data_IF_189981866566
#
_entry.id   IF_189981866566
#
_cell.length_a   1.000
_cell.length_b   1.000
_cell.length_c   1.000
_cell.angle_alpha   90.00
_cell.angle_beta   90.00
_cell.angle_gamma   90.00
#
_symmetry.space_group_name_H-M   'P 1'
#
loop_
_entity.id
_entity.type
_entity.pdbx_description
1 polymer ?
#
# COMPACT_ATOMS: atom_id res chain seq x y z
N UNK A 1 15.43 -1.17 -16.42
CA UNK A 1 14.63 -1.88 -15.82
C UNK A 1 13.17 -2.28 -15.33
N UNK A 2 12.70 -3.17 -16.07
CA UNK A 2 11.07 -3.29 -16.29
C UNK A 2 10.82 -3.39 -14.83
N UNK A 3 9.98 -2.42 -14.38
CA UNK A 3 9.51 -2.30 -12.77
C UNK A 3 8.49 -2.80 -13.26
N UNK A 4 7.83 -3.73 -13.28
CA UNK A 4 6.91 -4.70 -12.44
C UNK A 4 7.14 -4.62 -11.27
N UNK A 5 5.94 -4.12 -10.09
CA UNK A 5 5.53 -4.44 -9.28
C UNK A 5 4.67 -5.82 -8.97
N UNK A 6 4.87 -6.84 -8.49
CA UNK A 6 3.96 -8.42 -8.00
C UNK A 6 3.34 -7.88 -6.31
N UNK A 7 2.21 -7.99 -6.62
CA UNK A 7 1.37 -8.36 -5.03
C UNK A 7 1.15 -9.84 -5.07
N UNK A 8 1.65 -9.99 -3.50
CA UNK A 8 1.33 -11.30 -3.37
C UNK A 8 0.03 -12.50 -3.22
N UNK A 9 0.51 -13.19 -3.19
CA UNK A 9 -1.17 -14.15 -4.17
C UNK A 9 -2.02 -14.29 -2.64
N UNK A 10 -1.69 -13.90 -1.43
CA UNK A 10 -2.37 -13.88 -0.40
C UNK A 10 -3.31 -12.74 -0.37
N UNK A 11 -2.44 -11.14 -0.68
CA UNK A 11 -3.61 -10.36 -1.14
C UNK A 11 -4.19 -10.89 -1.58
N UNK A 12 -4.49 -11.58 -2.94
CA UNK A 12 -5.50 -11.82 -3.97
C UNK A 12 -6.78 -12.50 -3.46
N UNK A 13 -6.65 -13.27 -1.85
CA UNK A 13 -7.74 -13.23 -1.47
C UNK A 13 -8.46 -12.75 -0.77
N UNK A 14 -7.71 -10.82 -0.70
CA UNK A 14 -8.73 -9.90 -0.05
C UNK A 14 -8.62 -9.20 -1.47
N UNK A 15 -9.62 -9.22 -2.93
CA UNK A 15 -9.63 -8.85 -3.68
C UNK A 15 -10.06 -7.04 -3.86
N UNK A 16 -10.38 -6.29 -2.73
CA UNK A 16 -10.41 -4.76 -2.39
C UNK A 16 -9.30 -4.49 -1.88
N UNK A 17 -8.30 -4.95 -1.14
CA UNK A 17 -7.02 -4.53 -0.78
C UNK A 17 -6.24 -4.78 -2.37
N UNK A 18 -6.42 -5.57 -3.16
CA UNK A 18 -5.40 -6.33 -4.05
C UNK A 18 -6.18 -5.06 -4.96
N UNK A 19 -7.51 -4.60 -5.43
CA UNK A 19 -7.69 -3.53 -6.18
C UNK A 19 -7.08 -2.07 -5.61
N UNK A 20 -6.61 -1.88 -4.79
CA UNK A 20 -6.54 -0.54 -4.03
C UNK A 20 -4.99 -0.31 -4.25
N UNK A 21 -4.27 -1.17 -4.26
CA UNK A 21 -3.19 -1.36 -4.76
C UNK A 21 -2.60 -1.41 -5.82
N UNK A 22 -3.47 -2.15 -6.80
CA UNK A 22 -3.63 -2.35 -8.28
C UNK A 22 -3.67 -1.18 -8.68
N UNK A 23 -4.43 -0.14 -8.31
CA UNK A 23 -4.27 1.01 -8.85
C UNK A 23 -3.87 2.43 -8.37
N UNK A 24 -2.31 1.95 -7.96
CA UNK A 24 -1.56 2.69 -7.26
C UNK A 24 -0.22 2.04 -8.21
N UNK A 25 0.09 0.96 -8.06
CA UNK A 25 1.17 0.19 -8.51
C UNK A 25 1.95 -0.23 -9.89
N UNK A 26 0.31 0.05 -10.28
CA UNK A 26 0.11 -0.32 -12.01
C UNK A 26 0.26 0.26 -12.98
N UNK A 27 0.26 2.19 -12.56
CA UNK A 27 0.22 3.03 -12.92
C UNK A 27 1.87 3.31 -14.02
N UNK A 28 1.39 4.00 -14.80
CA UNK A 28 2.78 4.05 -15.21
C UNK A 28 3.39 5.35 -14.62
N UNK A 29 3.24 6.37 -14.51
CA UNK A 29 3.58 7.44 -13.39
C UNK A 29 3.86 6.94 -12.28
N UNK A 30 3.79 6.05 -11.55
CA UNK A 30 4.15 5.69 -10.61
C UNK A 30 5.10 5.10 -10.84
N UNK A 31 5.41 3.89 -11.57
CA UNK A 31 6.41 3.08 -11.89
C UNK A 31 7.67 4.16 -12.00
N UNK A 32 7.10 5.31 -12.59
CA UNK A 32 8.52 6.76 -12.56
C UNK A 32 8.78 6.80 -11.82
N UNK A 33 7.93 7.62 -10.59
CA UNK A 33 8.32 7.78 -9.29
C UNK A 33 9.51 7.02 -8.57
N UNK A 34 8.95 5.78 -9.02
CA UNK A 34 9.52 4.52 -7.98
C UNK A 34 10.94 4.55 -8.42
N UNK A 35 11.03 4.83 -10.40
CA UNK A 35 12.64 4.87 -10.64
C UNK A 35 13.23 5.87 -10.16
N UNK A 36 12.90 6.86 -9.86
CA UNK A 36 13.39 8.18 -9.63
C UNK A 36 13.66 8.26 -8.16
N UNK A 37 12.90 7.84 -7.25
CA UNK A 37 13.39 7.51 -5.82
C UNK A 37 14.57 6.42 -5.62
N UNK A 38 14.55 5.54 -6.25
CA UNK A 38 15.32 4.24 -6.80
C UNK A 38 16.61 5.24 -7.00
N UNK A 39 16.99 6.16 -8.20
CA UNK A 39 18.37 6.72 -7.98
C UNK A 39 18.69 7.56 -6.93
N UNK A 40 17.74 8.56 -6.53
CA UNK A 40 18.14 9.53 -5.41
C UNK A 40 18.40 8.98 -4.01
N UNK A 41 17.72 8.00 -3.64
CA UNK A 41 18.25 6.85 -2.83
C UNK A 41 19.39 5.86 -3.11
N UNK A 42 19.63 5.86 -4.15
CA UNK A 42 20.53 4.98 -4.53
C UNK A 42 20.47 3.30 -4.20
N UNK A 43 19.32 3.19 -4.44
CA UNK A 43 18.54 1.70 -4.61
C UNK A 43 18.84 1.47 -5.67
N UNK A 44 20.08 0.30 -5.93
CA UNK A 44 20.68 -0.13 -7.29
C UNK A 44 20.64 -1.87 -7.04
N UNK A 45 20.23 -2.11 -6.21
CA UNK A 45 19.20 -3.85 -5.94
C UNK A 45 18.09 -3.69 -5.09
N UNK A 46 17.54 -4.88 -5.13
CA UNK A 46 16.52 -5.27 -4.10
C UNK A 46 17.17 -5.64 -2.96
N UNK A 47 15.93 -5.43 -1.90
CA UNK A 47 16.70 -6.08 -0.69
C UNK A 47 15.62 -7.10 0.03
N UNK A 48 16.69 -7.97 0.66
CA UNK A 48 15.91 -9.29 0.99
C UNK A 48 15.18 -9.25 2.28
N UNK A 49 15.18 -8.29 3.27
CA UNK A 49 14.50 -7.92 4.32
C UNK A 49 14.33 -6.53 4.40
N UNK A 50 13.57 -6.56 5.15
CA UNK A 50 13.19 -4.95 6.28
C UNK A 50 14.31 -4.03 6.77
N UNK A 51 14.99 -5.07 7.25
CA UNK A 51 16.18 -4.49 8.15
C UNK A 51 17.22 -3.86 7.34
N UNK A 52 17.73 -4.78 6.21
CA UNK A 52 18.37 -4.24 5.02
C UNK A 52 18.19 -3.51 4.56
N UNK A 53 16.96 -3.27 4.01
CA UNK A 53 16.51 -2.08 3.43
C UNK A 53 16.57 -0.55 4.36
N UNK A 54 16.09 -0.79 5.79
CA UNK A 54 16.09 0.35 6.51
C UNK A 54 17.44 0.79 7.07
N UNK A 55 18.61 -0.26 7.36
CA UNK A 55 20.21 0.18 7.41
C UNK A 55 20.51 0.64 5.97
N UNK A 56 20.40 0.46 4.75
CA UNK A 56 20.65 1.19 4.04
C UNK A 56 20.24 2.45 3.93
N UNK A 57 18.83 2.96 4.01
CA UNK A 57 18.03 4.08 4.01
C UNK A 57 19.04 4.94 5.35
N UNK A 58 19.13 4.28 6.52
CA UNK A 58 20.13 4.76 7.57
C UNK A 58 21.45 4.98 7.25
N UNK A 59 21.80 4.69 6.55
CA UNK A 59 23.16 4.54 5.92
C UNK A 59 23.80 5.60 5.16
N UNK A 60 23.00 5.80 4.36
CA UNK A 60 22.81 7.02 3.27
C UNK A 60 23.12 8.49 3.59
N UNK A 61 22.88 8.51 5.47
CA UNK A 61 22.85 10.06 5.78
C UNK A 61 22.33 9.83 7.35
N UNK A 62 23.08 9.97 8.14
CA UNK A 62 22.71 10.54 9.59
C UNK A 62 21.78 11.02 9.99
N UNK A 63 20.69 11.71 9.06
CA UNK A 63 19.64 12.81 9.58
C UNK A 63 18.29 12.12 8.52
N UNK A 64 18.38 10.83 7.54
CA UNK A 64 17.52 10.99 6.43
C UNK A 64 16.50 10.67 6.31
N UNK A 65 16.24 9.45 7.38
CA UNK A 65 14.91 8.65 7.73
C UNK A 65 13.63 10.00 7.17
N UNK A 66 13.66 10.82 8.07
CA UNK A 66 12.98 11.94 8.18
C UNK A 66 12.73 12.58 6.76
N UNK A 67 13.53 12.88 5.91
CA UNK A 67 13.52 13.00 4.31
C UNK A 67 12.98 11.94 3.71
N UNK A 68 13.38 11.11 3.63
CA UNK A 68 13.02 9.77 3.02
C UNK A 68 11.43 9.42 3.42
N UNK A 69 10.90 9.27 4.55
CA UNK A 69 9.63 9.62 4.77
C UNK A 69 8.63 10.87 4.10
N UNK A 70 9.15 12.04 3.83
CA UNK A 70 8.83 13.45 3.38
C UNK A 70 9.01 12.94 1.95
N UNK A 71 9.56 12.14 0.69
CA UNK A 71 9.57 11.72 -0.24
C UNK A 71 8.31 10.69 -0.73
N UNK A 72 8.29 9.94 0.66
CA UNK A 72 7.32 9.05 0.03
C UNK A 72 5.62 9.64 0.44
N UNK A 73 6.10 10.57 1.23
CA UNK A 73 4.61 11.56 1.34
C UNK A 73 4.70 12.08 0.25
N UNK A 74 5.52 12.90 -0.34
CA UNK A 74 5.25 13.48 -2.05
C UNK A 74 4.62 12.20 -2.59
N UNK A 75 5.37 11.17 -2.88
CA UNK A 75 4.84 9.88 -4.09
C UNK A 75 3.22 9.65 -3.49
N UNK A 76 3.10 9.61 -2.19
CA UNK A 76 1.41 9.22 -1.85
C UNK A 76 0.61 10.45 -2.14
N UNK A 77 1.15 11.50 -1.98
CA UNK A 77 0.31 12.82 -2.25
C UNK A 77 0.02 12.68 -4.06
N UNK A 78 0.93 12.82 -4.39
CA UNK A 78 0.64 13.06 -5.91
C UNK A 78 -0.12 12.09 -6.61
N UNK A 79 -0.47 10.51 -5.94
CA UNK A 79 -1.77 10.09 -6.39
C UNK A 79 -2.87 9.85 -5.52
N UNK A 80 -3.05 11.38 -4.73
CA UNK A 80 -4.52 11.64 -4.12
C UNK A 80 -4.32 10.25 -2.97
N UNK A 81 -3.40 9.52 -2.33
CA UNK A 81 -4.02 8.71 -1.51
C UNK A 81 -3.36 8.89 0.05
N UNK A 82 -3.99 8.12 0.87
CA UNK A 82 -3.82 7.96 2.26
C UNK A 82 -2.97 7.32 2.90
N UNK A 83 -2.54 7.95 4.16
CA UNK A 83 -1.09 7.36 4.53
C UNK A 83 -0.85 5.65 5.13
N UNK A 84 -2.20 5.35 5.00
CA UNK A 84 -1.99 3.46 4.72
C UNK A 84 -1.18 2.71 3.17
N UNK A 85 -1.04 4.06 2.06
CA UNK A 85 0.25 3.45 1.12
C UNK A 85 1.39 3.73 1.45
N UNK A 86 1.70 3.81 2.50
CA UNK A 86 2.89 4.36 2.89
C UNK A 86 4.19 3.40 2.65
N UNK A 87 3.61 2.29 3.68
CA UNK A 87 4.17 0.74 3.88
C UNK A 87 4.25 0.23 2.09
N UNK A 88 3.06 0.21 1.43
CA UNK A 88 2.92 0.04 -0.13
C UNK A 88 4.08 0.31 -0.95
N UNK A 89 4.30 1.83 -1.49
CA UNK A 89 5.08 2.88 -1.80
C UNK A 89 6.53 2.24 -1.03
N UNK A 90 6.87 2.50 0.18
CA UNK A 90 7.88 1.89 0.56
C UNK A 90 8.46 -0.04 -0.06
N UNK A 91 7.63 -0.77 -0.34
CA UNK A 91 7.96 -1.93 -0.40
C UNK A 91 7.66 -2.43 -2.04
N UNK A 92 6.98 -1.19 -2.69
CA UNK A 92 7.45 -1.48 -4.01
C UNK A 92 8.88 -0.79 -4.69
N UNK A 93 9.13 0.19 -3.67
CA UNK A 93 10.23 0.75 -3.88
C UNK A 93 11.67 0.02 -3.56
N UNK A 94 11.59 -0.83 -2.61
CA UNK A 94 12.44 -1.63 -1.96
C UNK A 94 12.44 -3.39 -2.36
N UNK A 95 11.45 -4.18 -2.37
CA UNK A 95 11.16 -5.35 -2.91
C UNK A 95 10.85 -5.48 -4.25
N UNK A 96 10.02 -4.87 -4.91
CA UNK A 96 9.18 -4.48 -5.83
C UNK A 96 7.82 -5.78 -5.85
N UNK A 97 7.80 -6.43 -4.63
CA UNK A 97 6.55 -7.43 -4.42
C UNK A 97 6.12 -6.20 -3.02
N UNK A 98 4.38 -6.61 -3.18
CA UNK A 98 3.68 -6.21 -1.93
C UNK A 98 3.55 -7.32 -1.05
N UNK A 99 3.81 -7.54 0.07
CA UNK A 99 3.58 -8.96 0.80
C UNK A 99 2.27 -8.34 1.29
N UNK A 100 1.15 -9.66 1.84
CA UNK A 100 0.19 -9.83 2.74
C UNK A 100 0.46 -8.97 3.71
N UNK A 101 -1.11 -7.90 4.26
CA UNK A 101 -0.79 -7.31 5.45
C UNK A 101 -0.35 -5.96 5.66
N UNK A 102 0.74 -5.91 4.17
CA UNK A 102 1.08 -4.29 4.30
C UNK A 102 0.15 -3.24 3.72
N UNK A 103 -0.85 -3.11 2.84
CA UNK A 103 -1.94 -2.51 3.21
C UNK A 103 -2.94 -2.81 3.86
N UNK A 104 -3.58 -1.67 5.05
CA UNK A 104 -4.30 -1.88 6.02
C UNK A 104 -5.29 -0.88 5.54
N UNK A 105 -6.72 -1.30 5.15
CA UNK A 105 -7.78 -0.27 5.20
C UNK A 105 -8.10 0.63 6.58
N UNK A 106 -7.67 -0.06 7.84
CA UNK A 106 -8.14 0.65 8.77
C UNK A 106 -6.80 0.17 9.59
N UNK A 107 -6.23 0.88 10.26
CA UNK A 107 -5.33 0.71 11.61
C UNK A 107 -4.99 1.34 12.91
N UNK A 108 -4.64 0.82 13.87
CA UNK A 108 -4.13 1.05 15.23
C UNK A 108 -3.51 2.54 15.74
N UNK A 109 -3.74 3.28 15.92
CA UNK A 109 -2.65 4.56 16.12
C UNK A 109 -2.63 5.33 17.66
N UNK A 110 -1.58 5.28 17.67
CA UNK A 110 -1.25 6.25 19.39
C UNK A 110 -1.84 7.97 19.43
N UNK A 111 -2.80 8.33 20.11
CA UNK A 111 -2.94 9.92 20.07
C UNK A 111 -2.77 10.06 21.35
N UNK A 112 -1.98 11.37 21.30
CA UNK A 112 -2.01 11.84 22.51
C UNK A 112 -3.01 13.08 22.85
N UNK A 113 -3.23 12.99 24.66
CA UNK A 113 -4.65 13.55 25.19
C UNK A 113 -4.31 14.92 25.28
N UNK A 114 -5.01 15.68 24.92
CA UNK A 114 -4.75 17.74 24.90
C UNK A 114 -4.94 18.03 26.31
N UNK A 115 -5.50 17.28 27.02
CA UNK A 115 -6.04 17.32 28.13
C UNK A 115 -5.68 17.84 29.81
N UNK A 116 -4.37 17.22 30.16
CA UNK A 116 -3.76 17.03 31.41
C UNK A 116 -2.63 17.04 30.64
N UNK A 117 -1.55 17.68 31.51
CA UNK A 117 -0.16 17.62 31.08
C UNK A 117 0.57 17.22 32.43
N UNK A 118 -0.51 16.67 33.28
CA UNK A 118 0.22 16.05 34.51
C UNK A 118 -0.81 14.77 35.10
N UNK A 119 -1.84 14.06 33.89
CA UNK A 119 -1.87 12.91 33.87
C UNK A 119 -0.87 11.75 33.13
N UNK A 120 -0.84 10.66 33.80
CA UNK A 120 -0.02 9.48 33.49
C UNK A 120 -0.39 8.46 32.34
N UNK A 121 -1.74 9.03 32.19
CA UNK A 121 -2.55 7.80 30.90
C UNK A 121 -2.37 9.48 29.81
N UNK A 122 -0.89 9.90 29.39
CA UNK A 122 -0.99 10.87 27.92
C UNK A 122 -1.46 10.15 26.50
N UNK A 123 -1.90 9.12 26.46
CA UNK A 123 -1.80 8.51 25.29
C UNK A 123 -3.03 7.81 25.13
N UNK A 124 -4.13 7.98 24.19
CA UNK A 124 -5.19 7.59 23.83
C UNK A 124 -5.12 6.73 22.46
N UNK A 125 -5.48 5.43 22.10
CA UNK A 125 -6.15 4.68 20.96
C UNK A 125 -6.47 4.92 20.38
N UNK A 126 -6.60 5.60 18.61
CA UNK A 126 -7.62 5.51 18.01
C UNK A 126 -7.78 4.09 16.76
N UNK A 127 -8.74 3.93 15.68
CA UNK A 127 -8.75 3.11 15.10
C UNK A 127 -8.93 4.30 13.88
N UNK A 128 -7.92 4.16 13.31
CA UNK A 128 -7.94 5.06 11.97
C UNK A 128 -8.93 4.40 11.06
N UNK A 129 -9.87 4.77 10.11
CA UNK A 129 -10.77 4.27 9.14
C UNK A 129 -10.65 5.14 8.07
N UNK A 130 -10.43 4.29 6.96
CA UNK A 130 -10.40 4.87 5.51
C UNK A 130 -11.65 5.06 5.28
N UNK A 131 -11.81 5.51 3.71
CA UNK A 131 -13.19 5.36 3.53
C UNK A 131 -13.51 3.53 2.77
N UNK A 132 -12.95 2.84 2.70
CA UNK A 132 -12.63 1.65 2.01
C UNK A 132 -12.93 0.69 2.84
N UNK A 133 -12.91 0.97 4.51
CA UNK A 133 -12.89 0.24 5.33
C UNK A 133 -14.16 -0.81 5.85
N UNK A 134 -14.42 -1.93 5.89
CA UNK A 134 -15.66 -2.74 6.00
C UNK A 134 -15.40 -3.26 7.91
N UNK A 135 -16.59 -3.77 8.00
CA UNK A 135 -16.72 -3.98 9.82
C UNK A 135 -15.67 -5.38 9.91
N UNK A 136 -15.54 -6.42 9.20
CA UNK A 136 -14.78 -7.46 9.11
C UNK A 136 -13.14 -7.22 8.91
N UNK A 137 -12.58 -5.79 8.65
CA UNK A 137 -11.11 -5.23 9.21
C UNK A 137 -11.59 -4.50 10.74
N UNK A 138 -11.71 -4.01 10.58
CA UNK A 138 -12.38 -3.29 12.15
C UNK A 138 -12.29 -4.63 13.33
N UNK A 139 -12.72 -5.78 13.04
CA UNK A 139 -12.53 -6.52 13.90
C UNK A 139 -10.85 -7.23 14.32
N UNK A 140 -10.36 -7.30 12.95
CA UNK A 140 -8.92 -7.94 12.74
C UNK A 140 -7.99 -6.81 13.80
N UNK A 141 -8.48 -5.49 13.46
CA UNK A 141 -7.41 -4.55 14.25
C UNK A 141 -7.52 -4.35 15.70
N UNK A 142 -9.42 -4.61 16.05
CA UNK A 142 -10.04 -4.63 17.38
C UNK A 142 -8.93 -5.55 18.06
N UNK A 143 -9.26 -7.04 17.46
CA UNK A 143 -8.20 -8.04 17.84
C UNK A 143 -7.07 -7.83 17.90
N UNK A 144 -6.24 -7.28 16.74
CA UNK A 144 -4.76 -6.78 17.62
C UNK A 144 -4.43 -6.12 18.48
N UNK A 145 -5.43 -5.26 19.03
CA UNK A 145 -5.14 -4.23 20.01
C UNK A 145 -5.59 -4.61 21.25
N UNK A 146 -6.92 -5.60 20.86
CA UNK A 146 -6.91 -6.38 22.56
C UNK A 146 -5.93 -7.24 22.93
N UNK A 147 -5.35 -7.90 21.71
CA UNK A 147 -4.12 -8.79 21.63
C UNK A 147 -2.63 -8.03 22.44
N UNK A 148 -2.14 -6.42 21.95
CA UNK A 148 -0.98 -6.25 22.15
C UNK A 148 -1.40 -5.19 24.02
N UNK A 149 -2.80 -5.02 24.14
CA UNK A 149 -2.97 -4.61 25.47
C UNK A 149 -3.11 -6.04 26.50
N UNK A 150 -3.20 -7.16 26.42
CA UNK A 150 -3.07 -8.02 26.97
C UNK A 150 -1.65 -8.85 27.78
N UNK A 151 -1.12 -8.28 25.93
CA UNK A 151 0.48 -8.70 26.24
C UNK A 151 1.38 -7.22 26.94
N UNK A 152 0.65 -6.67 27.32
CA UNK A 152 1.61 -5.07 28.04
C UNK A 152 2.52 -4.32 27.42
N UNK A 153 1.98 -4.49 26.21
CA UNK A 153 2.77 -3.60 24.75
C UNK A 153 2.31 -2.03 24.75
N UNK A 154 1.12 -2.12 25.34
CA UNK A 154 -0.07 -0.83 25.27
C UNK A 154 0.05 -0.36 26.99
N UNK A 155 1.58 0.14 27.28
CA UNK A 155 1.59 1.28 28.38
C UNK A 155 3.19 1.07 28.76
N UNK A 156 3.65 2.32 28.65
CA UNK A 156 4.22 3.47 29.22
C UNK A 156 5.97 3.05 28.89
N UNK A 157 6.35 3.54 27.57
CA UNK A 157 7.77 3.35 27.56
C UNK A 157 8.08 5.08 27.09
N UNK A 158 8.76 5.78 27.76
CA UNK A 158 9.29 7.33 27.50
C UNK A 158 9.54 7.57 26.40
N UNK A 159 8.41 8.88 26.84
CA UNK A 159 8.56 9.79 26.37
C UNK A 159 9.38 10.61 24.99
N UNK A 160 10.18 10.41 25.26
CA UNK A 160 11.21 10.45 24.24
C UNK A 160 11.96 9.63 22.94
N UNK A 161 11.11 8.27 22.34
CA UNK A 161 11.01 7.70 21.98
C UNK A 161 9.72 7.94 20.93
N UNK A 162 8.40 8.20 21.47
CA UNK A 162 6.99 8.47 21.19
C UNK A 162 7.56 9.59 20.14
N UNK A 163 7.90 10.99 20.85
CA UNK A 163 7.88 12.21 20.92
C UNK A 163 8.54 12.21 19.56
N UNK A 164 9.83 11.73 19.35
CA UNK A 164 10.62 11.85 17.67
C UNK A 164 9.95 10.92 16.68
N UNK A 165 8.90 10.23 17.24
CA UNK A 165 8.22 9.11 16.02
C UNK A 165 6.80 10.15 15.71
N UNK A 166 6.42 10.87 16.43
CA UNK A 166 4.52 11.20 16.28
C UNK A 166 5.05 12.51 15.91
N UNK A 167 5.69 13.69 15.77
CA UNK A 167 6.05 14.68 15.31
C UNK A 167 5.71 15.08 13.76
N UNK A 168 5.47 14.38 12.73
CA UNK A 168 5.19 13.93 11.17
C UNK A 168 4.35 13.38 10.87
N UNK A 169 3.12 13.78 11.43
CA UNK A 169 1.35 12.66 11.56
C UNK A 169 0.85 13.73 11.34
N UNK A 170 0.57 14.88 10.91
CA UNK A 170 -0.95 15.38 10.95
C UNK A 170 -2.13 15.11 10.01
N UNK A 171 -3.16 14.16 10.67
CA UNK A 171 -4.30 13.63 9.91
C UNK A 171 -4.64 14.76 8.73
N UNK A 172 -4.33 14.43 7.62
CA UNK A 172 -5.04 14.90 6.35
C UNK A 172 -6.01 14.39 5.40
N UNK A 173 -7.78 14.71 5.82
CA UNK A 173 -8.44 14.47 5.19
C UNK A 173 -7.88 14.08 3.44
N UNK A 174 -7.94 12.64 3.09
CA UNK A 174 -7.57 12.21 1.90
C UNK A 174 -9.01 12.49 1.18
N UNK A 175 -8.64 12.49 -0.42
CA UNK A 175 -9.45 12.98 -1.46
C UNK A 175 -10.48 11.91 -1.35
N UNK A 176 -12.49 12.51 -1.51
CA UNK A 176 -13.07 11.77 -1.25
C UNK A 176 -13.30 10.26 -2.53
N UNK A 177 -12.83 9.55 -1.66
CA UNK A 177 -12.63 8.17 -2.39
C UNK A 177 -13.81 7.43 -2.76
N UNK A 178 -14.32 7.42 -3.98
CA UNK A 178 -15.67 6.66 -4.51
C UNK A 178 -14.78 4.94 -4.12
N UNK A 179 -15.80 4.69 -3.32
CA UNK A 179 -15.61 3.07 -2.74
C UNK A 179 -15.73 2.25 -4.34
N UNK A 180 -14.47 1.53 -4.01
CA UNK A 180 -14.11 0.49 -5.73
C UNK A 180 -15.68 0.00 -5.92
N UNK A 181 -15.66 -0.24 -7.46
CA UNK A 181 -16.80 -0.26 -7.81
C UNK A 181 -17.07 -2.15 -7.94
N UNK A 182 -18.99 -2.34 -7.73
CA UNK A 182 -19.08 -3.96 -6.85
C UNK A 182 -18.19 -4.71 -8.05
N UNK A 183 -17.71 -4.63 -9.20
CA UNK A 183 -16.73 -5.19 -10.40
C UNK A 183 -15.60 -5.54 -9.65
N UNK A 184 -15.29 -5.44 -8.54
CA UNK A 184 -14.04 -6.01 -8.05
C UNK A 184 -13.17 -7.53 -8.39
N UNK A 185 -14.55 -7.85 -8.37
CA UNK A 185 -14.51 -10.19 -8.99
C UNK A 185 -13.69 -10.04 -10.17
N UNK A 186 -13.16 -9.65 -10.37
CA UNK A 186 -12.15 -9.89 -12.24
C UNK A 186 -10.92 -9.32 -11.96
N UNK A 187 -10.31 -8.34 -10.90
CA UNK A 187 -9.45 -7.59 -10.97
C UNK A 187 -7.87 -7.68 -11.34
N UNK A 188 -7.99 -9.54 -10.53
CA UNK A 188 -6.76 -10.39 -10.61
C UNK A 188 -6.67 -10.53 -11.76
N UNK A 189 -7.29 -11.29 -12.33
CA UNK A 189 -7.53 -11.70 -13.86
C UNK A 189 -7.38 -10.12 -14.75
N UNK A 190 -8.24 -8.80 -14.58
CA UNK A 190 -7.75 -7.97 -15.77
C UNK A 190 -6.35 -7.45 -15.47
N UNK A 191 -5.67 -7.54 -14.04
CA UNK A 191 -4.29 -7.03 -13.98
C UNK A 191 -3.61 -7.94 -14.58
N UNK A 192 -3.62 -9.41 -14.60
CA UNK A 192 -2.53 -10.51 -15.02
C UNK A 192 -2.72 -10.15 -17.32
N UNK A 193 -3.73 -9.94 -17.43
CA UNK A 193 -4.24 -9.51 -19.04
C UNK A 193 -3.22 -8.41 -19.14
N UNK A 194 -3.44 -7.39 -18.59
CA UNK A 194 -2.77 -6.01 -18.62
C UNK A 194 -1.39 -5.70 -18.78
N UNK A 195 -0.74 -6.89 -17.49
CA UNK A 195 0.72 -7.08 -17.60
C UNK A 195 1.21 -7.86 -18.90
N UNK A 196 0.73 -8.56 -19.14
CA UNK A 196 0.89 -9.80 -20.38
C UNK A 196 0.75 -8.90 -21.55
N UNK A 197 -0.43 -8.16 -21.94
CA UNK A 197 -0.35 -7.53 -22.74
C UNK A 197 0.68 -6.34 -23.10
N UNK A 198 1.17 -5.45 -21.78
CA UNK A 198 2.88 -4.75 -21.83
C UNK A 198 3.58 -5.76 -21.53
N UNK A 199 4.01 -7.08 -21.80
CA UNK A 199 4.86 -7.60 -22.21
C UNK A 199 5.15 -8.07 -23.74
N UNK A 200 3.79 -7.64 -24.25
CA UNK A 200 4.20 -7.69 -25.89
C UNK A 200 3.10 -8.68 -26.41
N UNK A 201 2.34 -9.79 -25.48
CA UNK A 201 1.43 -9.92 -25.88
C UNK A 201 0.15 -9.70 -26.54
N UNK A 202 -0.16 -10.33 -28.03
CA UNK A 202 -1.41 -9.83 -28.24
C UNK A 202 -2.67 -10.19 -27.68
N UNK A 203 -4.05 -9.44 -27.57
CA UNK A 203 -5.30 -9.74 -27.15
C UNK A 203 -5.41 -11.07 -27.75
N UNK A 204 -5.22 -11.65 -28.58
CA UNK A 204 -5.68 -12.64 -29.10
C UNK A 204 -4.31 -13.99 -28.40
N UNK A 205 -3.77 -13.69 -28.34
CA UNK A 205 -2.54 -15.04 -27.01
C UNK A 205 -3.16 -15.00 -26.27
N UNK A 206 -3.87 -13.56 -25.58
CA UNK A 206 -3.74 -13.42 -23.99
C UNK A 206 -4.82 -14.46 -23.50
N UNK A 207 -6.00 -14.03 -24.60
CA UNK A 207 -7.48 -15.12 -24.91
C UNK A 207 -6.56 -16.63 -24.71
N UNK A 208 -6.06 -17.01 -25.60
CA UNK A 208 -5.75 -18.47 -26.18
C UNK A 208 -5.16 -18.78 -24.60
N UNK A 209 -4.40 -18.16 -23.86
CA UNK A 209 -3.24 -18.89 -22.97
C UNK A 209 -3.92 -19.16 -21.22
N UNK A 210 -5.96 -18.15 -21.60
CA UNK A 210 -6.75 -18.37 -20.40
C UNK A 210 -7.07 -19.45 -20.35
N UNK A 211 -6.69 -20.76 -19.23
CA UNK A 211 -7.28 -21.70 -18.65
C UNK A 211 -8.79 -21.96 -18.55
N UNK A 212 -9.84 -20.82 -18.30
CA UNK A 212 -11.02 -20.90 -18.51
C UNK A 212 -11.54 -20.17 -19.79
N UNK A 213 -11.91 -21.70 -20.75
CA UNK A 213 -13.05 -20.84 -21.80
C UNK A 213 -14.32 -20.88 -21.24
N UNK A 214 -14.39 -20.24 -20.38
CA UNK A 214 -15.16 -19.93 -19.76
C UNK A 214 -16.56 -19.77 -20.82
N UNK A 215 -17.50 -20.12 -21.14
CA UNK A 215 -18.40 -19.43 -22.39
C UNK A 215 -18.98 -18.85 -22.42
N UNK A 216 -18.99 -17.65 -21.85
CA UNK A 216 -19.15 -16.60 -21.60
C UNK A 216 -18.61 -15.41 -22.15
N UNK A 217 -17.27 -15.30 -22.24
CA UNK A 217 -16.09 -14.32 -22.45
C UNK A 217 -15.83 -14.66 -24.06
N UNK A 218 -16.39 -13.73 -24.66
CA UNK A 218 -15.64 -13.31 -26.29
C UNK A 218 -14.40 -13.09 -26.41
N UNK A 219 -13.41 -13.01 -27.63
CA UNK A 219 -12.41 -12.47 -27.65
C UNK A 219 -12.46 -11.05 -27.02
N UNK A 220 -13.81 -10.35 -27.35
CA UNK A 220 -13.60 -9.12 -27.03
C UNK A 220 -13.61 -8.53 -25.69
N UNK A 221 -13.76 -9.38 -24.99
CA UNK A 221 -13.62 -9.97 -23.66
C UNK A 221 -12.61 -9.51 -22.76
N UNK A 222 -11.62 -9.74 -23.59
CA UNK A 222 -9.93 -9.50 -22.89
C UNK A 222 -9.44 -8.00 -23.20
N UNK A 223 -9.94 -7.40 -24.06
CA UNK A 223 -9.84 -6.27 -24.80
C UNK A 223 -10.89 -5.44 -24.35
N UNK A 224 -12.01 -5.62 -23.88
CA UNK A 224 -12.84 -4.98 -22.83
C UNK A 224 -12.20 -4.90 -21.57
N UNK A 225 -11.71 -5.66 -20.73
CA UNK A 225 -11.48 -5.68 -19.42
C UNK A 225 -10.04 -5.05 -19.73
N UNK A 226 -8.96 -5.14 -20.68
CA UNK A 226 -7.67 -4.35 -20.19
C UNK A 226 -7.86 -3.12 -21.14
N UNK A 227 -8.63 -2.48 -21.49
CA UNK A 227 -9.47 -0.83 -22.12
C UNK A 227 -9.95 -0.93 -20.39
N UNK A 228 -10.80 -1.03 -19.84
CA UNK A 228 -11.20 -0.96 -18.90
C UNK A 228 -10.41 -0.70 -17.53
N UNK A 229 -9.47 -1.76 -17.59
CA UNK A 229 -8.15 -0.90 -16.26
C UNK A 229 -7.40 -0.11 -16.57
N UNK A 230 -6.80 0.27 -17.95
CA UNK A 230 -6.31 1.16 -18.32
C UNK A 230 -7.20 2.49 -17.86
N UNK A 231 -7.74 2.36 -18.44
CA UNK A 231 -8.73 3.72 -18.00
C UNK A 231 -9.17 4.17 -16.22
N UNK A 232 -8.62 3.33 -15.43
CA UNK A 232 -9.07 2.87 -13.87
C UNK A 232 -7.46 3.56 -13.73
N UNK A 233 -6.52 3.52 -14.21
CA UNK A 233 -4.67 3.71 -14.04
C UNK A 233 -4.62 4.90 -14.18
N UNK A 234 -5.39 5.65 -15.40
CA UNK A 234 -5.40 7.02 -15.39
C UNK A 234 -5.95 7.65 -14.56
#
# INVERSE_FOLDING_TARGET
METKIEINKEVENNKRHYYDITLLVDRPDFIEWIVELRKKWKINKLFEDYHEFYSHIWKISNKNWGLFKKDIEKVRQSFGRLPNFDEVIMYALAFNEIPDGIYKSCYLETIEDPADPNNDEKYKYAIIVTPNTIKDDLAVVLKEFKQKVKKGLIQKKSKKVMDEAVVNYEFELGPNYAPPPNKIANIVRDRKWYWLQKKGDSYRQIWEKTERKDKTFDKDGVTKAIKALKKRLT
#
